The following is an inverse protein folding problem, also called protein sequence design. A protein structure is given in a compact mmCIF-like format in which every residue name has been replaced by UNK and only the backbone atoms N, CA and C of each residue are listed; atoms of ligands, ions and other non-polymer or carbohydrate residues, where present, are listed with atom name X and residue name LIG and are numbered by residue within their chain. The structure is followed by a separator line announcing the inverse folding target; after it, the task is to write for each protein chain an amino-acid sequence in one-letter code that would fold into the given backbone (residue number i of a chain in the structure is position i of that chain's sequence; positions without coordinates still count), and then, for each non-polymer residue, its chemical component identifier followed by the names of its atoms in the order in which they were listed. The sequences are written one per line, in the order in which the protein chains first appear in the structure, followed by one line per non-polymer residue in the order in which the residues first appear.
data_IF_052293436556
#
_entry.id   IF_052293436556
#
_cell.length_a   1.000
_cell.length_b   1.000
_cell.length_c   1.000
_cell.angle_alpha   90.00
_cell.angle_beta   90.00
_cell.angle_gamma   90.00
#
_symmetry.space_group_name_H-M   'P 1'
#
loop_
_entity.id
_entity.type
_entity.pdbx_description
1 polymer ?
#
# COMPACT_ATOMS: atom_id res chain seq x y z
N UNK A 1 -4.59 2.04 10.13
CA UNK A 1 -5.52 3.25 10.77
C UNK A 1 -6.75 3.36 10.95
N UNK A 2 -7.56 2.10 9.99
CA UNK A 2 -9.33 2.06 10.36
C UNK A 2 -9.68 2.02 11.76
N UNK A 3 -8.82 0.68 12.58
CA UNK A 3 -9.15 0.73 13.92
C UNK A 3 -9.87 1.90 14.91
N UNK A 4 -9.50 3.24 14.29
CA UNK A 4 -10.20 4.51 14.89
C UNK A 4 -11.42 4.73 14.55
N UNK A 5 -12.19 4.21 12.90
CA UNK A 5 -13.48 4.05 12.97
C UNK A 5 -14.25 3.11 13.48
N UNK A 6 -13.74 1.97 13.59
CA UNK A 6 -14.62 1.00 14.39
C UNK A 6 -13.40 -0.33 14.25
N UNK A 7 -13.13 -1.16 14.98
CA UNK A 7 -12.65 -2.35 15.06
C UNK A 7 -13.46 -3.83 14.78
N UNK A 8 -12.84 -4.68 14.42
CA UNK A 8 -13.67 -5.74 14.71
C UNK A 8 -12.61 -6.76 15.56
N UNK A 9 -14.16 -7.04 16.49
CA UNK A 9 -13.97 -7.95 18.00
C UNK A 9 -14.24 -9.19 17.83
N UNK A 10 -13.53 -10.44 18.16
CA UNK A 10 -13.37 -11.68 18.36
C UNK A 10 -13.93 -11.83 19.49
N UNK A 11 -14.72 -12.23 20.44
CA UNK A 11 -15.30 -12.76 21.55
C UNK A 11 -14.56 -14.04 22.28
N UNK A 12 -13.84 -14.16 23.60
CA UNK A 12 -13.38 -15.09 23.96
C UNK A 12 -14.05 -15.94 24.91
N UNK A 13 -14.33 -17.22 24.80
CA UNK A 13 -14.89 -18.11 25.73
C UNK A 13 -14.12 -18.24 26.78
N UNK A 14 -14.75 -17.32 28.04
CA UNK A 14 -14.23 -17.20 29.61
C UNK A 14 -13.87 -18.51 29.91
N UNK A 15 -14.41 -19.92 29.55
CA UNK A 15 -14.05 -21.13 30.26
C UNK A 15 -13.56 -22.07 29.53
N UNK A 16 -13.30 -21.62 27.82
CA UNK A 16 -12.40 -22.32 27.02
C UNK A 16 -11.24 -21.53 26.48
N UNK A 17 -11.12 -20.19 26.69
CA UNK A 17 -10.05 -19.33 26.31
C UNK A 17 -9.85 -19.16 24.71
N UNK A 18 -11.19 -20.01 24.09
CA UNK A 18 -11.32 -20.46 22.15
C UNK A 18 -11.76 -18.71 21.95
N UNK A 19 -11.95 -18.15 20.76
CA UNK A 19 -12.51 -17.66 20.13
C UNK A 19 -13.93 -18.07 19.14
N UNK A 20 -14.66 -16.99 19.93
CA UNK A 20 -16.15 -17.54 19.25
C UNK A 20 -16.50 -17.16 17.95
N UNK A 21 -16.04 -17.24 17.20
CA UNK A 21 -16.16 -16.75 15.67
C UNK A 21 -16.98 -16.53 15.15
N UNK A 22 -18.24 -17.00 15.77
CA UNK A 22 -19.52 -16.80 14.79
C UNK A 22 -19.81 -15.58 15.81
N UNK A 23 -19.53 -14.63 16.84
CA UNK A 23 -20.03 -14.12 17.45
C UNK A 23 -19.20 -12.53 17.07
N UNK A 24 -17.92 -12.66 16.20
CA UNK A 24 -17.64 -11.45 15.52
C UNK A 24 -18.20 -10.53 15.28
N UNK A 25 -18.05 -9.40 15.13
CA UNK A 25 -18.62 -8.33 14.72
C UNK A 25 -17.92 -6.87 14.95
N UNK A 26 -17.97 -6.21 14.33
CA UNK A 26 -17.43 -4.68 14.13
C UNK A 26 -18.02 -3.34 15.39
N UNK A 27 -17.20 -2.76 16.24
CA UNK A 27 -17.82 -2.09 17.18
C UNK A 27 -16.98 -0.54 16.65
N UNK A 28 -18.02 0.70 16.54
CA UNK A 28 -17.56 1.79 16.42
C UNK A 28 -16.36 2.47 17.82
N UNK A 29 -15.54 3.00 16.66
CA UNK A 29 -14.44 3.93 18.02
C UNK A 29 -14.53 5.11 17.97
N UNK A 30 -14.08 6.09 18.67
CA UNK A 30 -14.55 7.74 18.94
C UNK A 30 -13.53 8.03 18.11
N UNK A 31 -13.03 7.58 16.67
CA UNK A 31 -11.79 8.48 16.52
C UNK A 31 -12.06 10.09 15.95
N UNK A 32 -12.94 10.86 16.04
CA UNK A 32 -12.92 11.83 16.03
C UNK A 32 -12.91 12.69 16.91
N UNK A 33 -13.53 12.34 18.18
CA UNK A 33 -13.16 12.21 19.46
C UNK A 33 -11.76 12.48 19.67
N UNK A 34 -10.88 11.40 19.86
CA UNK A 34 -10.06 11.27 19.68
C UNK A 34 -8.67 12.14 19.44
N UNK A 35 -8.66 12.38 18.15
CA UNK A 35 -7.70 13.43 17.26
C UNK A 35 -8.49 15.12 17.29
N UNK A 36 -9.80 15.05 17.93
CA UNK A 36 -9.76 16.13 17.85
C UNK A 36 -9.37 16.71 19.13
N UNK A 37 -9.00 15.70 20.33
CA UNK A 37 -8.59 15.76 21.78
C UNK A 37 -6.79 15.99 21.23
N UNK A 38 -6.26 15.31 20.29
CA UNK A 38 -4.78 15.16 19.90
C UNK A 38 -4.69 16.64 19.65
N UNK A 39 -5.09 16.80 18.78
CA UNK A 39 -5.29 18.00 17.94
C UNK A 39 -4.81 19.36 18.86
N UNK A 40 -6.17 19.37 19.59
CA UNK A 40 -5.99 20.76 20.89
C UNK A 40 -4.39 20.21 21.55
N UNK A 41 -4.71 19.39 22.12
CA UNK A 41 -2.92 18.87 22.91
C UNK A 41 -1.61 19.11 22.33
N UNK A 42 -1.73 18.90 20.74
CA UNK A 42 -0.42 18.63 20.54
C UNK A 42 -0.17 19.77 19.12
N UNK A 43 -0.89 20.64 18.77
CA UNK A 43 -1.23 21.30 17.92
C UNK A 43 -2.51 20.80 16.39
N UNK A 44 -2.70 21.88 15.86
CA UNK A 44 -3.36 21.07 14.53
C UNK A 44 -2.54 20.71 13.12
N UNK A 45 -1.73 21.01 13.35
CA UNK A 45 -0.82 20.23 11.97
C UNK A 45 0.49 19.10 12.47
N UNK A 46 -0.66 17.93 13.28
CA UNK A 46 -0.07 17.03 13.55
C UNK A 46 0.57 15.83 11.95
N UNK A 47 1.97 15.97 11.74
CA UNK A 47 2.61 14.68 10.86
C UNK A 47 2.26 13.49 10.80
N UNK A 48 0.94 13.04 10.40
CA UNK A 48 0.43 11.91 10.90
C UNK A 48 0.35 10.96 9.40
N UNK A 49 1.45 10.06 8.91
CA UNK A 49 0.75 9.52 7.70
C UNK A 49 0.06 8.10 8.18
N UNK A 50 -0.93 7.76 7.66
CA UNK A 50 -1.98 6.98 8.62
C UNK A 50 -2.05 5.69 7.22
N UNK A 51 -1.91 4.04 7.74
CA UNK A 51 -2.33 3.10 6.91
C UNK A 51 -4.05 3.01 7.03
N UNK A 52 -3.93 3.47 5.32
CA UNK A 52 -5.37 3.25 5.10
C UNK A 52 -5.24 2.18 3.95
N UNK A 53 -4.69 0.99 3.95
CA UNK A 53 -5.15 -0.02 3.20
C UNK A 53 -5.99 -1.03 3.55
N UNK A 54 -6.65 -1.67 2.08
CA UNK A 54 -7.13 -3.18 2.66
C UNK A 54 -8.34 -2.67 2.59
N UNK A 55 -9.50 -3.60 3.50
CA UNK A 55 -10.88 -2.85 3.54
C UNK A 55 -10.97 -1.65 4.71
N UNK A 56 -11.32 -0.87 3.32
CA UNK A 56 -11.38 0.47 3.75
C UNK A 56 -13.08 1.20 3.55
N UNK A 57 -13.11 1.64 4.29
CA UNK A 57 -14.69 2.10 4.01
C UNK A 57 -14.78 3.14 3.50
N UNK A 58 -16.02 4.26 3.45
CA UNK A 58 -15.49 5.83 3.34
C UNK A 58 -15.39 6.57 4.15
N UNK A 59 -15.95 5.96 5.57
CA UNK A 59 -15.69 6.83 7.24
C UNK A 59 -14.20 6.62 7.21
N UNK A 60 -13.33 5.99 7.08
CA UNK A 60 -12.11 5.75 7.03
C UNK A 60 -11.40 6.71 6.38
N UNK A 61 -12.04 7.35 4.97
CA UNK A 61 -11.22 8.48 4.01
C UNK A 61 -11.49 9.34 4.91
N UNK A 62 -13.19 9.51 5.15
CA UNK A 62 -13.73 10.85 5.63
C UNK A 62 -13.09 11.28 7.18
N UNK A 63 -12.46 9.88 8.03
CA UNK A 63 -11.70 10.51 8.97
C UNK A 63 -10.12 10.94 8.87
N UNK A 64 -9.71 10.31 7.69
CA UNK A 64 -8.35 10.83 7.52
C UNK A 64 -8.53 11.94 7.09
N UNK A 65 -9.23 12.46 6.10
CA UNK A 65 -9.52 13.51 5.54
C UNK A 65 -9.56 14.79 6.37
N UNK A 66 -10.23 14.58 7.58
CA UNK A 66 -10.98 15.49 8.68
C UNK A 66 -10.24 15.96 9.31
N UNK A 67 -8.90 15.26 9.36
CA UNK A 67 -7.54 15.89 10.29
C UNK A 67 -6.78 16.07 9.17
N UNK A 68 -6.51 16.50 7.92
CA UNK A 68 -5.61 16.12 7.07
C UNK A 68 -4.27 15.23 7.42
N UNK A 69 -4.48 13.90 7.24
CA UNK A 69 -3.61 13.22 7.60
C UNK A 69 -3.07 12.43 6.11
N UNK A 70 -1.89 12.15 5.94
CA UNK A 70 -1.79 11.52 5.19
C UNK A 70 -2.44 10.62 4.89
N UNK A 71 -2.99 10.03 3.37
CA UNK A 71 -2.99 8.59 3.17
C UNK A 71 -1.69 8.15 2.31
N UNK A 72 -1.82 6.54 2.50
CA UNK A 72 -0.85 5.78 1.55
C UNK A 72 -1.02 5.05 0.16
N UNK A 73 0.18 5.66 -0.54
CA UNK A 73 -0.49 4.77 -2.17
C UNK A 73 0.86 4.01 -2.25
N UNK A 74 0.12 2.49 -2.95
CA UNK A 74 1.68 1.38 -2.98
C UNK A 74 1.08 1.04 -4.54
N UNK A 75 2.07 1.29 -5.03
CA UNK A 75 2.08 1.36 -6.63
C UNK A 75 2.20 -0.27 -7.20
N UNK A 76 2.37 -1.33 -6.26
CA UNK A 76 2.48 -2.76 -6.87
C UNK A 76 0.91 -3.11 -6.49
N UNK A 77 -0.37 -2.29 -5.97
CA UNK A 77 -1.26 -2.53 -5.94
C UNK A 77 -2.56 -1.94 -6.99
N UNK A 78 -1.66 -0.75 -7.52
CA UNK A 78 -2.46 -0.25 -8.57
C UNK A 78 -2.85 -0.34 -10.62
N UNK A 79 -2.23 -1.80 -10.87
CA UNK A 79 -2.49 -2.02 -11.83
C UNK A 79 -3.87 -3.38 -12.23
N UNK A 80 -4.46 -4.17 -10.35
CA UNK A 80 -5.40 -4.63 -10.49
C UNK A 80 -6.70 -3.20 -10.44
N UNK A 81 -7.85 -3.78 -11.09
CA UNK A 81 -8.97 -2.64 -11.73
C UNK A 81 -8.69 -1.65 -12.10
N UNK A 82 -7.81 -1.65 -12.86
CA UNK A 82 -7.03 -0.05 -13.91
C UNK A 82 -8.21 0.31 -14.76
N UNK A 83 -8.29 2.06 -14.72
CA UNK A 83 -7.62 2.39 -14.95
C UNK A 83 -8.22 3.46 -13.09
N UNK A 84 -9.16 2.76 -12.91
CA UNK A 84 -10.33 3.56 -12.00
C UNK A 84 -9.84 3.63 -10.40
N UNK A 85 -8.27 2.11 -10.28
CA UNK A 85 -7.86 1.87 -8.77
C UNK A 85 -7.19 3.31 -8.01
N UNK A 86 -7.71 3.44 -6.98
CA UNK A 86 -7.38 4.60 -6.54
C UNK A 86 -5.42 4.31 -5.80
N UNK A 87 -5.00 3.34 -6.50
CA UNK A 87 -3.23 2.77 -6.18
C UNK A 87 -2.59 2.88 -7.73
N UNK A 88 -3.50 3.57 -8.58
CA UNK A 88 -3.02 4.10 -10.15
C UNK A 88 -2.22 5.00 -10.13
N UNK A 89 -1.31 5.33 -11.10
CA UNK A 89 -0.99 6.55 -10.35
C UNK A 89 -1.00 7.95 -10.36
N UNK A 90 -2.09 7.96 -11.31
CA UNK A 90 -2.66 9.53 -12.14
C UNK A 90 -3.91 9.31 -10.85
N UNK A 91 -4.43 8.66 -10.49
CA UNK A 91 -5.30 8.86 -9.05
C UNK A 91 -4.97 9.20 -7.82
N UNK A 92 -3.60 9.55 -7.74
CA UNK A 92 -2.63 10.07 -6.98
C UNK A 92 -3.58 11.12 -6.34
N UNK A 93 -3.34 11.38 -4.52
CA UNK A 93 -3.71 12.97 -4.37
C UNK A 93 -2.36 13.36 -3.52
N UNK A 94 -2.48 14.60 -3.28
CA UNK A 94 -1.60 15.33 -3.07
C UNK A 94 -1.05 14.86 -1.29
N UNK A 95 -2.51 14.79 -0.54
CA UNK A 95 -2.47 14.62 0.67
C UNK A 95 -2.21 13.08 1.00
N UNK A 96 -0.91 12.81 0.37
CA UNK A 96 -0.41 11.18 0.85
C UNK A 96 0.66 10.97 0.54
N UNK A 97 1.49 9.88 0.65
CA UNK A 97 2.51 9.49 0.20
C UNK A 97 3.06 8.03 -0.83
N UNK A 98 3.19 8.01 -1.92
CA UNK A 98 3.53 7.10 -2.35
C UNK A 98 4.71 6.48 -2.17
N UNK A 99 4.73 4.40 -2.14
CA UNK A 99 5.11 3.56 -2.01
C UNK A 99 5.48 2.76 -2.93
N UNK A 100 6.86 2.23 -3.54
CA UNK A 100 6.87 1.28 -4.49
C UNK A 100 6.38 0.09 -4.14
N UNK A 101 6.44 -0.30 -3.02
CA UNK A 101 5.94 -1.22 -1.72
C UNK A 101 5.79 -1.44 -0.28
N UNK A 102 5.81 -1.99 0.59
CA UNK A 102 5.79 -1.55 2.31
C UNK A 102 6.96 -3.16 2.63
N UNK A 103 7.37 -3.03 3.58
CA UNK A 103 7.71 -4.12 4.11
C UNK A 103 6.78 -5.18 4.13
N UNK A 104 6.09 -5.54 3.98
CA UNK A 104 5.17 -6.19 3.99
C UNK A 104 4.73 -7.15 2.43
N UNK A 105 5.25 -5.73 1.48
CA UNK A 105 4.98 -6.36 0.31
C UNK A 105 6.35 -7.22 -0.11
N UNK A 106 6.11 -8.39 -1.38
CA UNK A 106 7.21 -8.52 -2.24
C UNK A 106 7.87 -7.56 -2.73
N UNK A 107 8.77 -7.02 -2.70
CA UNK A 107 10.36 -6.15 -3.83
C UNK A 107 9.61 -6.32 -4.93
N UNK A 108 9.70 -5.13 -5.82
CA UNK A 108 9.25 -4.79 -6.84
C UNK A 108 9.76 -5.55 -7.95
N UNK A 109 10.91 -6.16 -8.06
CA UNK A 109 11.21 -7.27 -8.71
C UNK A 109 10.78 -8.36 -8.78
N UNK A 110 10.22 -8.82 -7.09
CA UNK A 110 9.74 -10.39 -7.20
C UNK A 110 8.10 -10.32 -7.36
N UNK A 111 7.89 -9.53 -6.91
CA UNK A 111 6.20 -9.04 -7.77
C UNK A 111 6.41 -9.17 -9.33
N UNK A 112 7.00 -8.50 -9.89
CA UNK A 112 7.04 -8.42 -11.34
C UNK A 112 7.33 -9.84 -11.64
N UNK A 113 8.28 -10.51 -11.37
CA UNK A 113 8.79 -12.06 -12.07
C UNK A 113 7.86 -12.93 -11.41
N UNK A 114 7.11 -12.74 -10.02
CA UNK A 114 6.33 -14.15 -9.47
C UNK A 114 4.87 -13.95 -9.27
N UNK A 115 4.56 -12.18 -9.10
CA UNK A 115 3.10 -12.17 -8.40
C UNK A 115 2.26 -11.52 -9.50
N UNK A 116 3.04 -10.34 -10.50
CA UNK A 116 2.02 -9.67 -11.10
C UNK A 116 1.43 -10.94 -12.31
N UNK A 117 -0.14 -10.92 -12.10
CA UNK A 117 -0.86 -11.40 -13.08
C UNK A 117 -0.28 -11.01 -14.57
N UNK A 118 -0.51 -11.63 -15.85
CA UNK A 118 0.03 -11.04 -16.98
C UNK A 118 -1.13 -10.01 -17.14
N UNK A 119 -2.48 -9.72 -17.07
CA UNK A 119 -3.37 -8.87 -17.11
C UNK A 119 -2.67 -7.54 -16.31
N UNK A 120 -2.15 -7.42 -14.91
CA UNK A 120 -1.38 -6.41 -14.38
C UNK A 120 -0.05 -5.53 -15.07
N UNK A 121 0.32 -6.59 -15.71
CA UNK A 121 1.31 -5.96 -16.55
C UNK A 121 1.48 -5.94 -18.17
N UNK A 122 0.37 -6.21 -18.50
CA UNK A 122 -0.37 -5.71 -19.72
C UNK A 122 -0.44 -4.31 -19.64
N UNK A 123 -1.36 -4.14 -18.00
CA UNK A 123 -1.58 -2.26 -17.80
C UNK A 123 -0.95 -1.68 -17.45
N UNK A 124 0.06 -2.27 -16.80
CA UNK A 124 1.64 -1.70 -16.29
C UNK A 124 2.25 -0.67 -17.45
N UNK A 125 2.46 -1.76 -18.81
CA UNK A 125 3.40 -1.98 -19.92
C UNK A 125 2.43 -0.76 -20.63
N UNK A 126 0.87 -0.57 -21.13
CA UNK A 126 0.01 0.33 -21.42
C UNK A 126 0.35 1.86 -20.32
N UNK A 127 0.42 1.76 -19.53
CA UNK A 127 -0.02 2.96 -19.26
C UNK A 127 2.08 3.87 -19.01
N UNK A 128 3.45 2.86 -18.94
CA UNK A 128 4.28 3.36 -19.14
C UNK A 128 4.48 3.86 -20.41
N UNK A 129 3.65 3.62 -20.97
CA UNK A 129 3.35 3.80 -22.93
C UNK A 129 5.12 4.06 -23.39
N UNK A 130 6.19 3.24 -22.90
CA UNK A 130 7.11 3.19 -23.53
C UNK A 130 7.59 2.48 -24.73
N UNK A 131 8.03 3.15 -25.66
CA UNK A 131 8.14 3.35 -27.14
C UNK A 131 8.57 1.70 -27.49
N UNK A 132 8.58 0.72 -27.75
CA UNK A 132 8.61 -0.54 -28.15
C UNK A 132 7.78 -0.67 -29.93
N UNK A 133 8.17 0.33 -30.22
CA UNK A 133 8.14 0.23 -31.86
C UNK A 133 9.15 -0.92 -32.41
N UNK A 134 8.72 -2.31 -32.21
CA UNK A 134 9.33 -3.26 -33.15
C UNK A 134 10.55 -4.07 -32.73
N UNK A 135 10.63 -3.74 -31.41
CA UNK A 135 11.62 -4.69 -30.42
C UNK A 135 10.33 -6.41 -30.45
N UNK A 136 11.66 -7.39 -29.84
CA UNK A 136 11.12 -8.46 -29.69
C UNK A 136 10.65 -8.55 -28.06
N UNK A 137 9.86 -8.99 -28.00
CA UNK A 137 8.81 -9.54 -26.77
C UNK A 137 9.63 -9.54 -25.58
N UNK A 138 10.59 -10.57 -26.24
CA UNK A 138 12.01 -11.21 -25.34
C UNK A 138 12.88 -10.20 -24.82
N UNK A 139 13.11 -8.92 -25.24
CA UNK A 139 14.32 -7.75 -25.00
C UNK A 139 13.30 -7.13 -24.40
N UNK A 140 12.00 -6.81 -24.30
CA UNK A 140 11.32 -6.11 -23.91
C UNK A 140 10.77 -6.96 -22.27
N UNK A 141 11.19 -8.11 -21.92
CA UNK A 141 10.70 -9.30 -20.94
C UNK A 141 12.04 -8.48 -19.92
N UNK A 142 13.66 -8.80 -20.89
CA UNK A 142 14.81 -8.35 -19.99
C UNK A 142 15.00 -7.32 -19.55
N UNK A 143 14.49 -6.21 -20.67
CA UNK A 143 14.73 -4.58 -20.23
C UNK A 143 13.67 -4.71 -18.82
N UNK A 144 12.60 -5.06 -18.83
CA UNK A 144 11.61 -4.27 -17.41
C UNK A 144 12.16 -5.76 -16.18
N UNK A 145 12.85 -6.92 -16.15
CA UNK A 145 13.41 -7.74 -15.31
C UNK A 145 14.19 -7.16 -14.53
N UNK A 146 15.21 -5.92 -15.57
CA UNK A 146 16.67 -5.41 -15.00
C UNK A 146 16.10 -3.81 -14.66
N UNK A 147 14.86 -3.74 -14.58
CA UNK A 147 14.74 -1.95 -14.45
C UNK A 147 13.53 -1.58 -14.13
N UNK A 148 12.53 -2.82 -13.83
CA UNK A 148 11.05 -2.50 -12.92
C UNK A 148 11.42 -1.78 -11.88
N UNK A 149 12.38 -2.04 -10.76
CA UNK A 149 12.27 -1.61 -9.77
C UNK A 149 12.49 -0.07 -9.81
N UNK A 150 13.47 0.43 -10.56
CA UNK A 150 13.58 1.55 -10.68
C UNK A 150 13.02 2.40 -11.73
N UNK A 151 12.18 2.06 -12.25
CA UNK A 151 10.98 2.39 -13.37
C UNK A 151 9.85 2.67 -12.22
N UNK A 152 9.49 2.43 -11.24
CA UNK A 152 8.83 1.89 -10.35
C UNK A 152 9.17 3.34 -8.86
N UNK A 153 9.95 3.67 -8.86
CA UNK A 153 10.51 4.54 -8.10
C UNK A 153 10.64 5.68 -9.40
N UNK A 154 10.69 6.06 -10.38
CA UNK A 154 10.49 6.95 -11.20
C UNK A 154 8.98 7.34 -10.86
N UNK A 155 8.08 6.47 -11.58
CA UNK A 155 6.34 6.81 -11.08
C UNK A 155 6.40 7.17 -9.30
N UNK A 156 6.25 7.22 -8.83
CA UNK A 156 6.10 7.59 -7.30
C UNK A 156 6.84 8.49 -7.03
N UNK A 157 7.95 8.73 -7.19
CA UNK A 157 8.99 10.05 -7.40
C UNK A 157 7.44 11.05 -8.32
N UNK A 158 7.54 10.44 -9.60
CA UNK A 158 6.94 12.12 -10.34
C UNK A 158 5.22 11.95 -9.99
N UNK A 159 4.73 11.65 -9.06
CA UNK A 159 3.75 11.24 -8.74
C UNK A 159 3.05 12.59 -8.26
N UNK A 160 1.15 12.79 -8.06
CA UNK A 160 1.19 13.64 -7.53
C UNK A 160 1.07 13.63 -5.73
N UNK A 161 1.62 13.00 -5.05
CA UNK A 161 1.41 12.55 -3.50
C UNK A 161 2.50 14.21 -3.08
N UNK A 162 2.24 14.14 -1.72
CA UNK A 162 3.15 15.01 -1.07
C UNK A 162 4.69 14.74 -1.01
N UNK A 163 4.70 13.10 -0.75
CA UNK A 163 6.34 12.63 -0.96
C UNK A 163 6.19 11.20 -1.30
N UNK A 164 7.20 10.68 -1.73
CA UNK A 164 7.98 8.99 -1.85
C UNK A 164 8.52 8.64 -0.68
N UNK A 165 8.25 7.36 -0.45
CA UNK A 165 9.16 6.33 0.46
C UNK A 165 9.38 5.37 -0.01
N UNK A 166 10.82 5.22 -0.40
CA UNK A 166 11.07 4.31 -0.96
C UNK A 166 11.60 2.87 -0.27
N UNK A 167 11.48 1.75 -0.44
CA UNK A 167 11.81 0.78 -0.26
C UNK A 167 13.45 0.60 -0.72
N UNK A 168 14.20 -0.49 0.65
CA UNK A 168 15.93 -0.39 0.41
C UNK A 168 16.21 -1.41 -0.94
N UNK A 169 15.46 -2.80 -0.75
CA UNK A 169 15.11 -3.66 -1.86
C UNK A 169 15.44 -3.35 -3.80
N UNK A 170 14.02 -2.13 -3.24
CA UNK A 170 13.56 -1.57 -4.54
C UNK A 170 14.88 -0.86 -5.63
N UNK A 171 15.34 -0.06 -4.68
CA UNK A 171 16.31 1.04 -4.56
C UNK A 171 18.03 -0.27 -5.08
N UNK A 172 18.22 -1.35 -4.64
CA UNK A 172 19.17 -2.06 -4.50
C UNK A 172 18.74 -3.02 -6.17
N UNK A 173 17.48 -2.85 -6.38
CA UNK A 173 16.86 -3.92 -7.52
C UNK A 173 17.06 -5.27 -7.08
N UNK A 174 17.02 -6.13 -6.12
CA UNK A 174 16.94 -7.26 -5.31
C UNK A 174 15.81 -7.53 -5.12
N UNK A 175 15.52 -9.41 -4.93
CA UNK A 175 14.35 -10.07 -4.99
C UNK A 175 13.99 -10.32 -3.33
N UNK A 176 15.28 -9.59 -1.99
CA UNK A 176 14.99 -9.76 -1.08
C UNK A 176 13.97 -9.29 0.02
N UNK A 177 12.76 -9.96 0.21
CA UNK A 177 11.49 -9.55 0.62
C UNK A 177 11.81 -9.36 2.45
N UNK A 178 11.28 -8.39 2.69
CA UNK A 178 11.72 -8.44 4.50
C UNK A 178 10.83 -8.88 4.83
N UNK A 179 9.38 -9.45 4.75
CA UNK A 179 8.26 -10.38 5.78
C UNK A 179 7.07 -10.30 4.55
N UNK A 180 6.55 -11.69 4.58
CA UNK A 180 5.76 -12.59 4.21
C UNK A 180 4.93 -12.64 5.61
N UNK A 181 3.43 -11.86 5.56
CA UNK A 181 2.69 -11.62 6.19
C UNK A 181 1.95 -13.17 6.48
N UNK A 182 1.67 -13.28 7.60
CA UNK A 182 0.93 -14.63 8.04
C UNK A 182 2.15 -15.91 8.49
N UNK A 183 3.10 -15.35 8.10
CA UNK A 183 4.59 -16.60 8.25
C UNK A 183 5.56 -15.76 9.64
N UNK A 184 5.57 -16.76 10.86
CA UNK A 184 5.96 -16.34 11.77
C UNK A 184 7.71 -16.58 12.19
N UNK A 185 8.44 -16.15 11.03
CA UNK A 185 9.71 -16.15 11.02
C UNK A 185 10.52 -15.24 10.12
N UNK A 186 9.82 -14.05 9.51
CA UNK A 186 10.70 -13.38 9.05
C UNK A 186 11.24 -11.91 9.71
N UNK A 187 12.24 -11.06 8.94
CA UNK A 187 12.45 -9.44 9.66
C UNK A 187 13.98 -10.22 10.19
N UNK A 188 14.05 -11.64 10.23
CA UNK A 188 15.57 -11.58 10.31
C UNK A 188 16.47 -11.74 9.29
N UNK A 189 17.46 -11.00 9.19
CA UNK A 189 18.42 -10.83 8.54
C UNK A 189 18.96 -12.10 9.18
N UNK A 190 19.08 -12.84 7.89
CA UNK A 190 20.19 -13.92 7.65
C UNK A 190 21.65 -13.32 7.78
#
# INVERSE_FOLDING_TARGET
FRGFVSHYVIPIDMNTSKPIISNAHWINTPGYELFTEATKSLGSDLPIIVEDIGDVTLEVFNLRDHFHFYGIRILQMGFNTYPDNIYAPHNYIYNSFAYTGTHDNATTLEWWKKLATEKEKEQFIEYIRYPFKNENQLELEKYLENFISWIFIQIVLQSSSNGAILHMPDILNTDIRMNYPGNGRDFLFK
#
